data_IF_126965070667
#
_entry.id   IF_126965070667
#
_cell.length_a   1.000
_cell.length_b   1.000
_cell.length_c   1.000
_cell.angle_alpha   90.00
_cell.angle_beta   90.00
_cell.angle_gamma   90.00
#
_symmetry.space_group_name_H-M   'P 1'
#
loop_
_entity.id
_entity.type
_entity.pdbx_description
1 polymer ?
#
# COMPACT_ATOMS: atom_id res chain seq x y z
N UNK A 1 -17.26 -0.84 -7.25
CA UNK A 1 -18.51 -0.98 -6.23
C UNK A 1 -18.27 -1.79 -5.04
N UNK A 2 -18.40 -2.97 -5.29
CA UNK A 2 -17.88 -4.45 -4.46
C UNK A 2 -16.54 -3.83 -3.71
N UNK A 3 -15.21 -3.34 -4.32
CA UNK A 3 -14.31 -3.13 -3.83
C UNK A 3 -14.58 -2.35 -2.44
N UNK A 4 -15.40 -1.42 -2.88
CA UNK A 4 -15.38 0.10 -1.38
C UNK A 4 -16.34 -0.50 -0.51
N UNK A 5 -16.98 -1.60 -0.77
CA UNK A 5 -17.69 -1.73 0.34
C UNK A 5 -17.36 -2.76 1.00
N UNK A 6 -16.37 -3.72 0.56
CA UNK A 6 -15.69 -4.47 0.99
C UNK A 6 -14.11 -3.91 2.09
N UNK A 7 -14.10 -2.99 1.60
CA UNK A 7 -12.48 -1.77 2.19
C UNK A 7 -13.36 -1.02 3.36
N UNK A 8 -14.42 -1.13 3.25
CA UNK A 8 -15.68 -0.40 4.29
C UNK A 8 -15.73 -1.35 5.58
N UNK A 9 -16.12 -2.62 5.33
CA UNK A 9 -16.61 -3.48 5.69
C UNK A 9 -15.00 -4.07 6.50
N UNK A 10 -14.19 -4.05 5.71
CA UNK A 10 -12.60 -5.56 6.65
C UNK A 10 -12.26 -3.62 7.87
N UNK A 11 -12.20 -2.97 6.95
CA UNK A 11 -11.43 -1.94 7.89
C UNK A 11 -12.08 -1.38 9.53
N UNK A 12 -12.92 -1.00 9.37
CA UNK A 12 -14.19 -0.23 11.06
C UNK A 12 -12.97 0.75 11.04
N UNK A 13 -12.52 1.36 10.07
CA UNK A 13 -11.88 2.79 9.38
C UNK A 13 -11.53 3.78 8.27
N UNK A 14 -12.24 4.39 8.25
CA UNK A 14 -11.97 5.27 7.29
C UNK A 14 -10.84 5.96 6.52
N UNK A 15 -9.78 5.79 7.29
CA UNK A 15 -8.72 5.97 6.91
C UNK A 15 -8.00 5.52 6.04
N UNK A 16 -7.95 4.14 6.46
CA UNK A 16 -7.36 2.59 6.20
C UNK A 16 -7.94 2.66 4.57
N UNK A 17 -9.00 2.93 4.12
CA UNK A 17 -10.00 2.43 2.94
C UNK A 17 -9.13 3.62 2.12
N UNK A 18 -9.29 4.91 2.10
CA UNK A 18 -8.83 6.20 1.25
C UNK A 18 -7.19 5.52 1.07
N UNK A 19 -6.25 5.31 1.72
CA UNK A 19 -5.13 4.97 1.40
C UNK A 19 -4.78 3.43 0.58
N UNK A 20 -6.11 2.38 0.58
CA UNK A 20 -5.92 1.47 0.14
C UNK A 20 -6.75 2.40 -1.85
N UNK A 21 -7.32 2.57 -1.54
CA UNK A 21 -8.47 3.42 -2.85
C UNK A 21 -7.71 4.33 -3.52
N UNK A 22 -6.46 5.30 -3.17
CA UNK A 22 -5.35 5.86 -3.63
C UNK A 22 -4.33 5.10 -4.11
N UNK A 23 -3.41 3.75 -3.19
CA UNK A 23 -2.70 3.28 -3.81
C UNK A 23 -2.75 2.46 -5.27
N UNK A 24 -4.02 1.97 -5.04
CA UNK A 24 -4.72 0.98 -6.29
C UNK A 24 -4.21 1.80 -7.44
N UNK A 25 -5.26 2.90 -7.63
CA UNK A 25 -4.15 3.63 -9.53
C UNK A 25 -3.10 3.67 -9.44
N UNK A 26 -2.74 4.05 -8.30
CA UNK A 26 -1.07 4.89 -8.27
C UNK A 26 -0.31 3.40 -8.94
N UNK A 27 -0.60 2.12 -8.42
CA UNK A 27 0.03 1.02 -8.59
C UNK A 27 -0.15 0.65 -9.91
N UNK A 28 -1.37 0.71 -10.69
CA UNK A 28 -1.62 0.15 -12.08
C UNK A 28 -0.94 1.36 -12.80
N UNK A 29 -1.24 2.43 -12.46
CA UNK A 29 -0.44 3.37 -13.42
C UNK A 29 1.24 3.65 -13.50
N UNK A 30 1.95 3.17 -12.18
CA UNK A 30 2.98 2.76 -12.56
C UNK A 30 3.66 1.77 -12.89
N UNK A 31 3.47 0.31 -12.88
CA UNK A 31 3.32 -0.78 -13.60
C UNK A 31 3.29 -0.54 -15.13
N UNK A 32 1.66 -0.31 -15.76
CA UNK A 32 1.73 0.30 -17.25
C UNK A 32 2.56 1.12 -17.66
N UNK A 33 3.14 2.12 -16.74
CA UNK A 33 4.51 2.66 -17.17
C UNK A 33 5.84 1.88 -17.35
N UNK A 34 6.29 1.41 -16.53
CA UNK A 34 7.53 0.03 -16.40
C UNK A 34 7.15 -0.65 -17.87
N UNK A 35 5.72 -1.09 -17.70
CA UNK A 35 5.61 -2.22 -18.79
C UNK A 35 5.87 -1.69 -20.24
N UNK A 36 5.24 -0.10 -20.22
CA UNK A 36 5.65 0.60 -21.60
C UNK A 36 7.07 1.37 -21.90
N UNK A 37 7.77 1.46 -20.37
CA UNK A 37 9.06 1.69 -21.09
C UNK A 37 9.94 0.44 -21.06
N UNK A 38 9.36 -0.86 -20.96
CA UNK A 38 9.96 -2.33 -20.87
C UNK A 38 9.85 -2.27 -22.38
N UNK A 39 8.92 -2.12 -22.89
CA UNK A 39 8.35 -2.71 -24.13
C UNK A 39 7.72 -3.93 -24.35
N UNK A 40 7.09 -4.26 -23.21
CA UNK A 40 6.60 -5.99 -22.47
C UNK A 40 4.72 -5.83 -22.93
N UNK A 41 4.36 -6.49 -23.46
CA UNK A 41 3.33 -6.80 -23.49
C UNK A 41 2.01 -6.93 -22.47
N UNK A 42 1.08 -6.79 -22.39
CA UNK A 42 -0.43 -6.86 -21.33
C UNK A 42 -0.25 -8.34 -21.85
N UNK A 43 -0.03 -9.55 -21.05
CA UNK A 43 -0.14 -11.17 -21.00
C UNK A 43 -0.71 -11.59 -19.80
N UNK A 44 -1.32 -12.35 -19.46
CA UNK A 44 -1.48 -13.22 -18.54
C UNK A 44 -0.14 -13.54 -17.38
N UNK A 45 0.73 -13.65 -17.67
CA UNK A 45 2.09 -13.65 -16.62
C UNK A 45 2.43 -11.89 -15.88
N UNK A 46 2.29 -10.94 -16.73
CA UNK A 46 2.57 -10.00 -16.34
C UNK A 46 0.85 -9.01 -15.67
N UNK A 47 -0.12 -9.75 -16.02
CA UNK A 47 -1.18 -9.48 -14.83
C UNK A 47 -1.14 -10.57 -13.90
N UNK A 48 -0.70 -11.61 -13.89
CA UNK A 48 -0.46 -12.09 -12.79
C UNK A 48 0.46 -11.57 -11.98
N UNK A 49 1.52 -10.96 -12.61
CA UNK A 49 2.52 -10.43 -11.28
C UNK A 49 2.13 -8.98 -11.17
N UNK A 50 1.13 -8.56 -12.25
CA UNK A 50 0.85 -7.42 -11.31
C UNK A 50 0.28 -7.24 -9.98
N UNK A 51 -0.98 -8.79 -10.33
CA UNK A 51 -1.83 -8.72 -8.67
C UNK A 51 -1.35 -9.37 -7.86
N UNK A 52 0.18 -10.16 -8.23
CA UNK A 52 0.75 -10.16 -6.90
C UNK A 52 1.53 -9.22 -6.01
N UNK A 53 2.37 -8.38 -6.93
CA UNK A 53 2.70 -7.03 -6.40
C UNK A 53 1.69 -6.03 -6.07
N UNK A 54 0.97 -5.86 -6.47
CA UNK A 54 -0.53 -4.95 -5.45
C UNK A 54 -1.27 -5.46 -4.61
N UNK A 55 -1.52 -6.52 -4.61
CA UNK A 55 -1.78 -7.12 -3.16
C UNK A 55 -0.62 -7.15 -1.98
N UNK A 56 0.87 -7.23 -2.35
CA UNK A 56 1.90 -7.19 -1.42
C UNK A 56 2.30 -5.55 -0.92
N UNK A 57 1.93 -4.65 -2.03
CA UNK A 57 2.40 -3.74 -1.65
C UNK A 57 1.04 -2.83 -0.81
N UNK A 58 -0.12 -2.86 -0.76
CA UNK A 58 -1.37 -3.05 -0.07
C UNK A 58 -1.27 -3.52 0.99
N UNK A 59 -0.82 -4.16 1.58
CA UNK A 59 -0.21 -5.13 2.88
C UNK A 59 0.58 -3.62 3.38
N UNK A 60 1.97 -3.80 3.07
CA UNK A 60 3.27 -3.26 3.50
C UNK A 60 2.33 -1.70 3.83
N UNK A 61 1.96 -1.00 2.77
CA UNK A 61 1.54 0.47 3.32
C UNK A 61 0.20 0.30 4.48
N UNK A 62 -0.91 -0.89 4.30
CA UNK A 62 -1.58 -0.82 6.33
C UNK A 62 -0.82 -1.10 6.81
N UNK A 63 0.18 -1.91 6.99
CA UNK A 63 1.25 -1.78 8.14
C UNK A 63 1.72 -0.92 8.84
N UNK A 64 2.26 0.07 7.65
CA UNK A 64 2.93 1.15 7.72
C UNK A 64 2.12 2.20 8.11
N UNK A 65 0.48 2.72 7.47
CA UNK A 65 -0.25 3.51 8.26
C UNK A 65 -0.87 2.91 9.42
N UNK A 66 -0.17 2.00 10.18
CA UNK A 66 -0.83 1.39 11.04
C UNK A 66 -0.09 1.98 12.38
N UNK A 67 1.42 1.40 12.12
CA UNK A 67 2.46 1.91 12.51
C UNK A 67 2.77 3.55 13.56
N UNK A 68 2.06 4.33 12.30
CA UNK A 68 2.03 5.75 11.90
C UNK A 68 0.77 6.15 13.42
N UNK A 69 -0.21 5.69 13.05
CA UNK A 69 -1.50 5.55 13.41
C UNK A 69 -1.07 5.68 15.23
N UNK A 70 -0.21 4.14 15.59
CA UNK A 70 -0.13 3.77 16.99
C UNK A 70 0.36 5.01 17.75
N UNK A 71 1.85 5.67 17.00
CA UNK A 71 2.96 6.79 17.45
C UNK A 71 1.67 7.59 17.85
N UNK A 72 0.62 8.43 16.54
CA UNK A 72 -0.09 9.20 16.82
C UNK A 72 -1.24 9.17 17.59
N UNK A 73 -1.21 8.06 18.58
CA UNK A 73 -2.02 7.89 19.54
C UNK A 73 -1.16 7.86 20.91
N UNK A 74 0.32 7.46 20.95
CA UNK A 74 1.36 8.56 22.04
C UNK A 74 1.61 10.15 22.38
N UNK A 75 0.70 10.84 21.39
CA UNK A 75 0.42 12.49 21.61
C UNK A 75 1.91 13.18 20.67
N UNK A 76 2.61 12.79 19.84
CA UNK A 76 3.55 13.01 19.18
C UNK A 76 3.12 13.34 17.93
N UNK A 77 4.26 14.78 17.02
CA UNK A 77 3.65 15.62 16.47
C UNK A 77 3.51 14.55 14.86
N UNK A 78 2.32 15.29 13.94
CA UNK A 78 1.87 14.67 12.63
C UNK A 78 3.62 14.19 11.80
N UNK A 79 4.73 14.98 11.88
CA UNK A 79 5.69 14.35 11.52
C UNK A 79 6.40 13.84 12.03
N UNK A 80 6.24 13.78 13.36
CA UNK A 80 7.27 12.58 13.97
C UNK A 80 6.64 11.63 14.14
N UNK A 81 4.91 11.44 13.82
CA UNK A 81 4.80 10.27 14.01
C UNK A 81 5.11 9.51 12.82
N UNK A 82 4.76 9.92 11.27
CA UNK A 82 5.26 10.01 10.29
C UNK A 82 6.69 9.13 10.17
N UNK A 83 7.54 9.61 10.79
CA UNK A 83 9.22 9.46 10.72
C UNK A 83 9.20 8.26 11.64
N UNK A 84 8.64 8.32 12.76
CA UNK A 84 9.09 6.99 13.91
C UNK A 84 8.27 5.71 13.29
N UNK A 85 7.25 5.72 12.93
CA UNK A 85 6.20 4.85 12.36
C UNK A 85 6.91 4.10 11.00
N UNK A 86 7.08 4.92 10.47
CA UNK A 86 7.82 4.56 8.89
C UNK A 86 8.90 3.52 9.41
N UNK A 87 10.21 4.35 10.40
CA UNK A 87 11.34 3.69 10.65
C UNK A 87 10.95 2.32 11.94
N UNK A 88 10.01 2.24 12.10
CA UNK A 88 9.56 1.15 12.98
C UNK A 88 9.72 -0.02 11.98
N UNK A 89 8.48 0.08 10.87
CA UNK A 89 8.43 -1.05 9.66
C UNK A 89 9.03 -1.47 9.09
N UNK A 90 9.84 0.26 8.62
CA UNK A 90 10.62 -0.02 6.97
C UNK A 90 11.36 -1.20 6.92
N UNK A 91 12.58 -1.67 7.95
CA UNK A 91 13.25 -2.74 7.46
C UNK A 91 12.72 -4.63 7.55
N UNK A 92 11.29 -3.94 8.64
CA UNK A 92 10.96 -5.78 8.35
C UNK A 92 9.94 -5.65 6.77
N UNK A 93 9.21 -4.47 6.28
CA UNK A 93 8.60 -4.44 4.79
C UNK A 93 9.90 -4.56 4.29
N UNK A 94 11.31 -4.19 4.02
CA UNK A 94 11.93 -4.13 2.94
C UNK A 94 12.81 -5.69 2.97
N UNK A 95 12.56 -6.51 4.34
CA UNK A 95 13.22 -7.56 4.75
C UNK A 95 11.88 -8.81 4.08
N UNK A 96 10.76 -7.94 4.13
CA UNK A 96 9.70 -8.78 3.08
C UNK A 96 9.34 -8.99 1.47
N UNK A 97 9.60 -7.93 1.36
CA UNK A 97 9.69 -7.22 -0.22
C UNK A 97 11.00 -8.13 -1.31
N UNK A 98 12.09 -8.26 -0.18
CA UNK A 98 13.21 -9.06 -1.14
C UNK A 98 13.10 -10.71 -0.90
#
# INVERSE_FOLDING_TARGET
LFAFIILYLFLRSFRSTLVVALVIPISVIATFAMLYFGNQTINLLSLGGLMLGLGSLVDFSVVVLESIYRYRQNGFKIIEDAKLGTAEVGNAVTASAL
#
